data_IF_756121727102
#
_entry.id   IF_756121727102
#
_cell.length_a   1.000
_cell.length_b   1.000
_cell.length_c   1.000
_cell.angle_alpha   90.00
_cell.angle_beta   90.00
_cell.angle_gamma   90.00
#
_symmetry.space_group_name_H-M   'P 1'
#
loop_
_entity.id
_entity.type
_entity.pdbx_description
1 polymer ?
#
# COMPACT_ATOMS: atom_id res chain seq x y z
N UNK A 1 -8.40 14.21 2.31
CA UNK A 1 -7.37 14.59 2.23
C UNK A 1 -6.79 14.09 0.81
N UNK A 2 -5.38 14.40 0.00
CA UNK A 2 -5.43 13.39 -0.95
C UNK A 2 -4.48 12.24 -0.60
N UNK A 3 -4.54 11.29 -0.01
CA UNK A 3 -3.69 10.17 0.25
C UNK A 3 -2.74 9.83 -0.47
N UNK A 4 -2.82 10.01 -2.00
CA UNK A 4 -1.81 9.69 -3.33
C UNK A 4 -0.74 10.78 -3.18
N UNK A 5 -0.65 11.90 -3.04
CA UNK A 5 0.29 12.50 -2.59
C UNK A 5 1.24 12.34 -1.71
N UNK A 6 0.69 11.46 -0.48
CA UNK A 6 1.44 11.00 0.86
C UNK A 6 2.54 9.87 0.22
N UNK A 7 1.47 8.94 -0.70
CA UNK A 7 2.02 7.80 -1.15
C UNK A 7 3.60 7.87 -1.75
N UNK A 8 3.22 9.36 -2.99
CA UNK A 8 4.60 9.52 -3.35
C UNK A 8 5.61 10.06 -2.46
N UNK A 9 5.75 10.42 -1.26
CA UNK A 9 6.62 11.29 -0.13
C UNK A 9 7.42 10.46 0.34
N UNK A 10 6.52 8.57 0.63
CA UNK A 10 7.79 7.85 1.43
C UNK A 10 9.20 7.25 0.85
N UNK A 11 9.69 8.45 2.04
CA UNK A 11 11.04 7.82 1.39
C UNK A 11 12.23 7.22 2.80
N UNK A 12 11.63 7.24 3.98
CA UNK A 12 12.00 6.59 4.95
C UNK A 12 11.02 5.87 5.90
N UNK A 13 11.48 5.49 6.71
CA UNK A 13 10.50 4.51 8.09
C UNK A 13 9.65 5.22 8.50
N UNK A 14 9.85 6.33 8.57
CA UNK A 14 8.88 7.38 9.76
C UNK A 14 7.86 8.04 8.92
N UNK A 15 8.22 8.92 7.88
CA UNK A 15 7.26 8.88 6.10
C UNK A 15 6.43 7.28 6.14
N UNK A 16 7.07 5.87 6.13
CA UNK A 16 6.20 5.03 6.05
C UNK A 16 5.57 4.61 7.17
N UNK A 17 5.73 4.72 8.60
CA UNK A 17 4.81 4.88 9.60
C UNK A 17 3.81 6.46 9.67
N UNK A 18 4.23 7.32 9.17
CA UNK A 18 3.05 8.16 8.83
C UNK A 18 2.38 7.50 8.34
N UNK A 19 2.59 7.59 6.61
CA UNK A 19 1.21 7.14 6.02
C UNK A 19 0.21 5.83 6.68
N UNK A 20 1.05 5.20 6.82
CA UNK A 20 0.25 4.01 7.47
C UNK A 20 -0.98 4.63 8.44
N UNK A 21 -0.52 5.56 9.23
CA UNK A 21 -1.14 6.20 10.49
C UNK A 21 -2.39 6.76 9.54
N UNK A 22 -2.17 7.60 8.70
CA UNK A 22 -3.04 8.41 7.89
C UNK A 22 -3.85 7.26 7.16
N UNK A 23 -3.23 6.69 6.41
CA UNK A 23 -4.18 5.29 5.85
C UNK A 23 -5.14 4.65 6.59
N UNK A 24 -4.95 4.10 7.94
CA UNK A 24 -5.81 3.90 9.59
C UNK A 24 -6.76 4.67 9.61
N UNK A 25 -6.37 6.32 9.80
CA UNK A 25 -7.42 6.90 10.12
C UNK A 25 -8.86 7.42 8.65
N UNK A 26 -8.41 7.47 7.64
CA UNK A 26 -8.88 7.92 6.21
C UNK A 26 -9.55 6.39 6.66
N UNK A 27 -9.16 5.27 6.19
CA UNK A 27 -10.63 3.93 6.64
C UNK A 27 -11.45 3.90 7.86
N UNK A 28 -10.93 4.42 9.25
CA UNK A 28 -12.12 4.66 10.40
C UNK A 28 -12.84 5.90 10.13
N UNK A 29 -12.81 6.85 9.41
CA UNK A 29 -13.29 8.19 9.12
C UNK A 29 -14.48 7.67 8.08
N UNK A 30 -13.94 7.20 6.89
CA UNK A 30 -14.67 7.08 5.43
C UNK A 30 -14.29 5.55 5.00
N UNK A 31 -15.25 4.47 5.69
CA UNK A 31 -15.21 3.31 5.59
C UNK A 31 -15.76 2.77 4.72
N UNK A 32 -16.90 3.48 4.14
CA UNK A 32 -17.69 3.55 2.96
C UNK A 32 -17.32 4.03 1.40
N UNK A 33 -16.24 4.78 1.98
CA UNK A 33 -15.01 5.05 0.52
C UNK A 33 -14.18 3.89 -0.01
N UNK A 34 -14.22 2.65 0.94
CA UNK A 34 -13.62 1.89 1.00
C UNK A 34 -13.91 0.58 -0.06
N UNK A 35 -13.48 0.04 -1.09
CA UNK A 35 -13.82 -0.95 -1.90
C UNK A 35 -13.51 -1.98 -0.47
N UNK A 36 -12.33 -2.32 -0.22
CA UNK A 36 -11.71 -3.55 0.89
C UNK A 36 -11.53 -3.26 1.77
N UNK A 37 -12.86 -3.89 2.78
CA UNK A 37 -13.08 -3.54 3.58
C UNK A 37 -13.08 -4.78 4.94
N UNK A 38 -12.26 -5.82 4.78
CA UNK A 38 -11.80 -6.95 5.45
C UNK A 38 -10.30 -6.99 4.46
N UNK A 39 -9.68 -7.87 6.16
CA UNK A 39 -8.35 -8.18 5.61
C UNK A 39 -8.35 -9.27 4.18
N UNK A 40 -9.09 -9.73 4.25
CA UNK A 40 -9.00 -11.04 3.11
C UNK A 40 -9.17 -10.24 1.55
N UNK A 41 -10.43 -9.15 1.69
CA UNK A 41 -10.15 -8.32 0.39
C UNK A 41 -9.09 -7.57 0.57
N UNK A 42 -8.38 -6.55 1.62
CA UNK A 42 -7.80 -5.82 1.67
C UNK A 42 -6.10 -7.02 0.28
N UNK A 43 -5.89 -7.44 0.93
CA UNK A 43 -4.66 -8.33 0.51
C UNK A 43 -5.07 -8.93 -1.07
N UNK A 44 -6.29 -9.59 -1.46
CA UNK A 44 -6.57 -9.79 -2.54
C UNK A 44 -6.39 -8.50 -3.82
N UNK A 45 -6.47 -7.26 -3.21
CA UNK A 45 -6.67 -5.80 -4.02
C UNK A 45 -4.93 -6.16 -3.90
N UNK A 46 -4.05 -5.89 -3.00
CA UNK A 46 -2.80 -5.72 -2.89
C UNK A 46 -2.31 -6.77 -3.93
N UNK A 47 -2.52 -8.33 -3.59
CA UNK A 47 -2.23 -9.17 -5.10
C UNK A 47 -2.39 -8.37 -6.47
N UNK A 48 -3.87 -8.39 -6.76
CA UNK A 48 -3.88 -7.97 -7.91
C UNK A 48 -2.89 -6.88 -8.48
N UNK A 49 -3.13 -5.56 -7.83
CA UNK A 49 -2.19 -4.33 -8.29
C UNK A 49 -0.71 -4.78 -8.34
N UNK A 50 -0.13 -5.59 -7.58
CA UNK A 50 1.69 -6.41 -7.79
C UNK A 50 1.18 -6.90 -8.94
N UNK A 51 0.39 -7.86 -9.07
CA UNK A 51 0.25 -8.37 -10.46
C UNK A 51 0.30 -7.87 -11.53
N UNK A 52 -0.41 -6.62 -11.73
CA UNK A 52 -0.60 -5.55 -12.61
C UNK A 52 0.31 -4.17 -12.75
N UNK A 53 1.41 -4.23 -12.19
CA UNK A 53 1.94 -2.95 -11.60
C UNK A 53 2.72 -2.06 -12.66
N UNK A 54 3.35 -2.85 -13.26
CA UNK A 54 4.08 -1.90 -14.76
C UNK A 54 3.07 -2.09 -15.42
N UNK A 55 1.83 -2.52 -15.96
CA UNK A 55 0.71 -1.40 -16.58
C UNK A 55 0.37 -0.12 -15.48
N UNK A 56 0.18 0.03 -14.97
CA UNK A 56 0.36 1.23 -13.90
C UNK A 56 1.25 2.16 -14.17
N UNK A 57 2.50 2.08 -13.99
CA UNK A 57 4.13 2.75 -14.40
C UNK A 57 3.77 2.67 -15.80
N UNK A 58 3.74 2.31 -16.92
CA UNK A 58 3.48 2.14 -18.47
C UNK A 58 2.58 3.77 -18.79
N UNK A 59 1.25 3.24 -18.32
CA UNK A 59 0.43 4.30 -18.68
C UNK A 59 0.45 5.46 -18.19
N UNK A 60 1.38 5.64 -17.00
CA UNK A 60 1.49 6.90 -16.92
C UNK A 60 2.53 7.91 -17.28
N UNK A 61 3.30 7.10 -18.01
CA UNK A 61 4.86 7.18 -18.11
C UNK A 61 5.43 7.46 -16.44
N UNK A 62 5.54 6.36 -15.98
CA UNK A 62 6.34 6.34 -14.89
C UNK A 62 7.57 5.34 -14.69
N UNK A 63 8.59 5.61 -14.30
CA UNK A 63 9.52 4.54 -14.40
C UNK A 63 9.28 3.52 -13.41
N UNK A 64 8.96 2.40 -14.08
CA UNK A 64 8.72 0.99 -13.20
C UNK A 64 9.74 0.82 -12.16
N UNK A 65 9.38 0.85 -10.80
CA UNK A 65 10.54 0.53 -9.70
C UNK A 65 10.61 -0.94 -10.16
N UNK A 66 12.53 -0.71 -10.29
CA UNK A 66 13.67 -2.03 -10.54
C UNK A 66 14.45 -2.51 -9.15
N UNK A 67 14.35 -1.91 -8.00
CA UNK A 67 14.96 -2.39 -6.55
C UNK A 67 13.91 -2.64 -5.93
N UNK A 68 13.24 -3.53 -6.14
CA UNK A 68 12.40 -3.54 -5.04
C UNK A 68 12.09 -4.93 -4.13
N UNK A 69 12.36 -4.93 -2.97
CA UNK A 69 12.77 -5.62 -1.78
C UNK A 69 11.77 -6.40 -1.48
N UNK A 70 11.33 -7.51 -2.32
CA UNK A 70 10.27 -8.19 -1.89
C UNK A 70 10.47 -9.53 -0.85
N UNK A 71 11.36 -9.58 -0.47
CA UNK A 71 11.14 -10.55 1.01
C UNK A 71 11.12 -9.47 2.27
N UNK A 72 11.58 -8.24 1.94
CA UNK A 72 11.01 -6.98 3.19
C UNK A 72 9.75 -7.09 2.99
N UNK A 73 9.10 -6.75 1.96
CA UNK A 73 7.39 -6.61 1.54
C UNK A 73 7.24 -7.95 2.14
N UNK A 74 7.55 -8.93 1.91
CA UNK A 74 6.70 -10.25 3.02
C UNK A 74 6.49 -10.42 3.59
N UNK A 75 7.75 -10.10 4.68
CA UNK A 75 8.11 -9.85 6.01
C UNK A 75 7.05 -8.85 7.16
N UNK A 76 6.90 -8.28 5.97
CA UNK A 76 6.09 -6.50 6.47
C UNK A 76 4.15 -8.02 6.57
N UNK A 77 3.77 -8.46 5.73
CA UNK A 77 2.62 -9.01 6.02
C UNK A 77 2.85 -10.43 6.66
N UNK A 78 3.72 -10.82 6.63
CA UNK A 78 4.06 -12.01 7.24
C UNK A 78 3.94 -11.82 9.08
N UNK A 79 4.63 -10.53 9.52
CA UNK A 79 4.67 -10.24 10.48
C UNK A 79 3.05 -9.41 11.25
N UNK A 80 2.58 -8.38 9.97
CA UNK A 80 1.38 -8.32 9.97
C UNK A 80 -0.09 -9.51 10.57
N UNK A 81 0.36 -10.87 10.26
CA UNK A 81 -0.58 -12.12 10.53
C UNK A 81 -0.09 -12.58 11.77
N UNK A 82 1.08 -12.52 12.62
CA UNK A 82 1.24 -13.63 13.50
C UNK A 82 0.88 -12.37 14.93
N UNK A 83 1.62 -11.38 14.64
CA UNK A 83 1.72 -10.79 15.94
C UNK A 83 0.97 -9.34 16.29
N UNK A 84 0.17 -9.10 15.35
CA UNK A 84 -0.71 -8.06 15.27
C UNK A 84 -1.87 -8.20 14.96
#
# INVERSE_FOLDING_TARGET
MELYKEVKKVGSKEEFLKFLELLITDFKNNPDEWENKNVESFLEGIQSWVDDMEGYYENNNLATPNNIDWGFFANVFYAGKIYE
#
